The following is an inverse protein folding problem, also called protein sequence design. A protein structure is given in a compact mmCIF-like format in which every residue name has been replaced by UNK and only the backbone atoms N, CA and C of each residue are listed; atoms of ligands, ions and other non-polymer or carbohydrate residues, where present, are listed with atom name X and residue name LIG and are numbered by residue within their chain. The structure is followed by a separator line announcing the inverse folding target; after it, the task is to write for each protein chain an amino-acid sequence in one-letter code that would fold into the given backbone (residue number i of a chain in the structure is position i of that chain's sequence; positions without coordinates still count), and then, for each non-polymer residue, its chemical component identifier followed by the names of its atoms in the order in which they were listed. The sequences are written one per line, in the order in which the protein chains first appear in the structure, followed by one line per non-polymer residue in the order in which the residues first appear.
data_IF_096224153480
#
_entry.id   IF_096224153480
#
_cell.length_a   1.000
_cell.length_b   1.000
_cell.length_c   1.000
_cell.angle_alpha   90.00
_cell.angle_beta   90.00
_cell.angle_gamma   90.00
#
_symmetry.space_group_name_H-M   'P 1'
#
loop_
_entity.id
_entity.type
_entity.pdbx_description
1 polymer ?
#
# COMPACT_ATOMS: atom_id res chain seq x y z
N UNK A 1 1.72 -0.62 -2.22
CA UNK A 1 2.49 -0.94 -3.48
C UNK A 1 1.72 -0.17 -4.84
N UNK A 2 2.84 0.32 -5.38
CA UNK A 2 2.94 0.62 -6.56
C UNK A 2 2.50 -0.33 -7.78
N UNK A 3 1.70 -0.38 -8.67
CA UNK A 3 1.24 -1.42 -9.31
C UNK A 3 2.46 -2.22 -10.28
N UNK A 4 3.48 -1.65 -10.32
CA UNK A 4 4.82 -1.65 -10.77
C UNK A 4 5.54 -2.98 -9.71
N UNK A 5 5.86 -2.38 -8.51
CA UNK A 5 6.00 -3.26 -7.39
C UNK A 5 5.26 -4.75 -7.08
N UNK A 6 3.40 -4.10 -7.43
CA UNK A 6 3.19 -5.31 -7.26
C UNK A 6 3.25 -6.25 -8.27
N UNK A 7 3.93 -6.29 -9.64
CA UNK A 7 4.02 -6.87 -10.57
C UNK A 7 5.45 -7.72 -10.97
N UNK A 8 6.05 -7.24 -10.44
CA UNK A 8 7.54 -7.59 -9.96
C UNK A 8 7.57 -8.56 -8.72
N UNK A 9 6.20 -8.59 -7.99
CA UNK A 9 6.43 -9.73 -6.45
C UNK A 9 6.88 -10.70 -7.00
N UNK A 10 7.69 -11.19 -6.30
CA UNK A 10 7.96 -12.65 -6.47
C UNK A 10 7.96 -13.57 -4.98
N UNK A 11 8.14 -14.82 -4.76
CA UNK A 11 7.49 -15.39 -3.94
C UNK A 11 8.69 -15.42 -3.10
N UNK A 12 9.90 -15.58 -3.30
CA UNK A 12 11.00 -15.19 -2.32
C UNK A 12 10.69 -14.25 -1.51
N UNK A 13 10.02 -13.21 -2.00
CA UNK A 13 10.10 -11.31 -1.27
C UNK A 13 8.96 -11.77 -0.14
N UNK A 14 8.37 -12.65 0.09
CA UNK A 14 7.54 -13.00 1.35
C UNK A 14 8.13 -14.17 2.22
N UNK A 15 7.95 -13.45 3.81
CA UNK A 15 8.27 -14.48 4.58
C UNK A 15 7.19 -14.77 5.66
N UNK A 16 6.87 -15.80 5.42
CA UNK A 16 5.75 -16.49 5.91
C UNK A 16 6.03 -16.49 7.46
N UNK A 17 7.21 -16.84 8.16
CA UNK A 17 7.49 -17.02 9.33
C UNK A 17 7.53 -15.57 10.23
N UNK A 18 7.89 -14.55 9.37
CA UNK A 18 7.96 -13.64 10.25
C UNK A 18 6.63 -12.64 9.92
N UNK A 19 5.74 -12.87 8.46
CA UNK A 19 4.90 -12.32 8.33
C UNK A 19 5.27 -11.17 7.63
N UNK A 20 6.26 -11.07 6.64
CA UNK A 20 6.50 -9.78 6.04
C UNK A 20 7.07 -10.25 4.70
N UNK A 21 6.81 -8.93 3.66
CA UNK A 21 6.66 -8.42 2.73
C UNK A 21 7.96 -7.79 2.37
N UNK A 22 8.70 -8.01 1.09
CA UNK A 22 10.03 -7.16 1.04
C UNK A 22 9.57 -6.54 -0.25
N UNK A 23 9.76 -5.20 -0.61
CA UNK A 23 9.61 -4.18 -1.78
C UNK A 23 10.66 -4.09 -2.09
N UNK A 24 11.50 -4.57 -3.02
CA UNK A 24 13.04 -4.23 -3.38
C UNK A 24 13.11 -3.83 -5.12
N UNK A 25 11.93 -4.66 -6.07
CA UNK A 25 11.88 -4.27 -7.48
C UNK A 25 10.33 -3.41 -7.98
N UNK A 26 10.67 -3.14 -8.90
CA UNK A 26 9.42 -2.42 -9.79
C UNK A 26 9.60 -3.11 -11.51
N UNK A 27 8.51 -3.24 -11.95
CA UNK A 27 8.30 -3.84 -13.38
C UNK A 27 7.63 -2.90 -14.10
N UNK A 28 8.06 -2.44 -15.30
CA UNK A 28 8.07 -1.47 -16.05
C UNK A 28 7.72 -2.16 -17.67
N UNK A 29 6.83 -1.91 -18.38
CA UNK A 29 6.76 -2.47 -19.33
C UNK A 29 7.40 -1.41 -20.79
N UNK A 30 8.71 -2.22 -21.49
CA UNK A 30 9.07 -1.12 -22.28
C UNK A 30 9.00 -1.52 -23.41
N UNK A 31 8.41 -0.84 -24.75
CA UNK A 31 8.21 -1.62 -26.10
C UNK A 31 7.75 -3.55 -26.23
N UNK A 32 6.69 -3.54 -25.70
CA UNK A 32 6.30 -5.04 -25.43
C UNK A 32 6.70 -5.96 -24.45
N UNK A 33 8.19 -5.33 -23.78
CA UNK A 33 9.23 -6.01 -22.65
C UNK A 33 8.84 -5.90 -21.61
N UNK A 34 8.90 -6.43 -20.49
CA UNK A 34 8.78 -6.84 -18.95
C UNK A 34 10.44 -6.34 -19.06
N UNK A 35 10.41 -5.22 -18.24
CA UNK A 35 11.75 -4.62 -17.56
C UNK A 35 11.29 -4.78 -15.75
N UNK A 36 12.50 -5.77 -15.11
CA UNK A 36 12.68 -5.05 -14.06
C UNK A 36 13.55 -4.25 -13.42
N UNK A 37 13.92 -3.53 -12.63
CA UNK A 37 14.30 -2.37 -12.36
C UNK A 37 14.42 -2.55 -10.76
N UNK A 38 15.70 -1.96 -9.77
CA UNK A 38 15.41 -1.70 -8.71
C UNK A 38 14.73 -0.64 -8.47
N UNK A 39 14.27 -0.04 -7.46
CA UNK A 39 13.01 1.30 -7.29
C UNK A 39 14.02 2.22 -7.79
N UNK A 40 13.41 3.53 -7.79
CA UNK A 40 13.79 4.68 -8.51
C UNK A 40 15.10 5.38 -7.03
N UNK A 41 15.09 4.92 -5.98
CA UNK A 41 15.29 5.63 -4.82
C UNK A 41 15.13 4.66 -3.82
N UNK A 42 15.70 4.90 -2.83
CA UNK A 42 16.50 3.72 -1.71
C UNK A 42 15.46 3.77 -0.48
N UNK A 43 14.61 5.13 -0.75
CA UNK A 43 13.12 5.06 0.22
C UNK A 43 12.27 3.75 -0.46
N UNK A 44 12.18 4.06 -1.78
CA UNK A 44 11.26 2.45 -2.20
C UNK A 44 11.28 1.11 -1.95
N UNK A 45 12.94 1.00 -1.43
CA UNK A 45 12.98 -0.34 -0.68
C UNK A 45 13.05 -0.51 0.57
N UNK A 46 11.77 -1.37 0.98
CA UNK A 46 11.57 -1.42 2.11
C UNK A 46 10.58 -2.90 2.62
N UNK A 47 10.37 -3.22 4.07
CA UNK A 47 9.86 -4.67 4.71
C UNK A 47 8.62 -3.68 5.19
N UNK A 48 7.17 -4.86 4.34
CA UNK A 48 5.70 -4.60 4.82
C UNK A 48 5.61 -5.58 5.64
N UNK A 49 5.37 -5.60 7.24
CA UNK A 49 4.12 -6.20 7.95
C UNK A 49 2.96 -6.64 7.63
N UNK A 50 2.49 -7.69 6.72
CA UNK A 50 1.48 -7.90 6.78
C UNK A 50 0.38 -9.20 7.61
N UNK A 51 -0.79 -8.90 8.02
CA UNK A 51 -1.57 -9.58 8.44
C UNK A 51 -1.77 -10.65 8.29
N UNK A 52 -2.24 -11.83 9.34
CA UNK A 52 -2.31 -13.31 9.30
C UNK A 52 -3.07 -14.05 7.78
N UNK A 53 -4.42 -13.13 8.13
CA UNK A 53 -5.56 -13.49 6.77
C UNK A 53 -4.73 -13.35 5.50
N UNK A 54 -3.96 -12.08 5.23
CA UNK A 54 -3.36 -11.75 4.15
C UNK A 54 -2.15 -12.92 3.77
N UNK A 55 -1.64 -13.26 4.65
CA UNK A 55 -0.68 -14.35 4.25
C UNK A 55 -1.46 -15.71 3.96
N UNK A 56 -2.23 -16.05 4.43
CA UNK A 56 -3.03 -16.94 4.20
C UNK A 56 -3.62 -17.27 3.30
N UNK A 57 -4.42 -15.85 2.25
CA UNK A 57 -4.72 -15.82 1.27
C UNK A 57 -3.17 -16.16 -0.06
N UNK A 58 -2.51 -14.78 0.69
CA UNK A 58 -0.98 -15.57 -0.39
C UNK A 58 -0.67 -16.81 -0.33
N UNK A 59 -0.90 -17.67 0.47
CA UNK A 59 -0.13 -19.09 0.38
C UNK A 59 -1.11 -19.68 -0.54
N UNK A 60 -2.47 -19.72 -0.01
CA UNK A 60 -3.97 -20.06 -1.37
C UNK A 60 -3.43 -19.96 -2.37
N UNK A 61 -3.48 -18.59 -2.93
CA UNK A 61 -3.32 -18.51 -4.18
C UNK A 61 -1.01 -18.79 -4.71
N UNK A 62 -0.87 -19.08 -3.84
CA UNK A 62 0.69 -19.66 -4.64
C UNK A 62 0.60 -21.04 -4.64
N UNK A 63 -0.38 -21.83 -4.17
CA UNK A 63 -0.59 -22.88 -4.15
C UNK A 63 -1.47 -23.45 -5.52
N UNK A 64 -2.17 -22.38 -5.94
CA UNK A 64 -2.78 -22.33 -7.61
C UNK A 64 -1.68 -22.26 -8.16
N UNK A 65 -0.57 -21.70 -8.48
CA UNK A 65 0.22 -21.55 -9.42
C UNK A 65 1.41 -22.75 -10.00
N UNK A 66 1.36 -23.07 -10.99
CA UNK A 66 2.29 -23.83 -11.23
C UNK A 66 3.97 -23.83 -11.26
N UNK A 67 4.18 -25.46 -11.36
CA UNK A 67 5.90 -25.08 -10.91
C UNK A 67 6.43 -23.61 -10.51
N UNK A 68 6.13 -23.26 -8.65
CA UNK A 68 6.51 -21.96 -8.37
C UNK A 68 7.80 -22.72 -7.90
N UNK A 69 8.40 -21.92 -7.82
CA UNK A 69 10.22 -21.37 -7.26
C UNK A 69 10.66 -20.18 -6.75
N UNK A 70 11.43 -20.05 -5.67
CA UNK A 70 11.53 -18.80 -5.16
C UNK A 70 11.36 -17.72 -5.72
N UNK A 71 12.15 -17.38 -7.33
CA UNK A 71 12.00 -16.16 -8.39
C UNK A 71 10.83 -16.68 -9.31
N UNK A 72 9.84 -16.96 -9.06
CA UNK A 72 8.62 -16.75 -9.35
C UNK A 72 7.79 -15.80 -9.24
N UNK A 73 7.06 -14.78 -10.27
CA UNK A 73 6.42 -13.86 -9.91
C UNK A 73 4.70 -14.10 -9.73
N UNK A 74 4.12 -13.99 -8.59
CA UNK A 74 2.97 -13.95 -8.54
C UNK A 74 2.45 -13.39 -9.31
N UNK A 75 2.34 -12.86 -10.20
CA UNK A 75 1.56 -12.13 -11.35
C UNK A 75 2.19 -12.15 -12.50
N UNK A 76 2.73 -13.34 -12.59
CA UNK A 76 3.34 -13.57 -14.21
C UNK A 76 2.61 -13.72 -15.47
N UNK A 77 2.78 -13.42 -16.31
CA UNK A 77 2.03 -13.05 -17.60
C UNK A 77 0.74 -12.15 -17.11
N UNK A 78 0.62 -11.53 -15.87
CA UNK A 78 -0.55 -10.22 -15.84
C UNK A 78 0.53 -8.91 -16.01
N UNK A 79 -0.19 -7.85 -16.89
CA UNK A 79 -0.16 -6.44 -16.64
C UNK A 79 -0.72 -5.53 -16.14
N UNK A 80 -0.54 -4.61 -16.17
CA UNK A 80 -0.67 -3.28 -15.48
C UNK A 80 -2.24 -2.98 -16.35
N UNK A 81 -2.49 -3.53 -17.51
CA UNK A 81 -3.81 -3.20 -18.19
C UNK A 81 -4.88 -4.01 -17.94
N UNK A 82 -4.09 -5.79 -17.45
CA UNK A 82 -4.95 -6.49 -17.04
C UNK A 82 -5.68 -6.18 -16.03
N UNK A 83 -4.98 -5.83 -14.49
CA UNK A 83 -5.70 -5.09 -13.45
C UNK A 83 -6.52 -3.86 -13.47
N UNK A 84 -6.52 -2.80 -14.93
CA UNK A 84 -7.39 -1.80 -14.78
C UNK A 84 -8.62 -2.28 -15.33
N UNK A 85 -8.42 -3.23 -16.27
CA UNK A 85 -9.88 -4.38 -16.92
C UNK A 85 -10.45 -4.89 -16.06
N UNK A 86 -9.85 -5.39 -14.94
CA UNK A 86 -10.23 -5.89 -13.73
C UNK A 86 -11.22 -5.12 -13.15
N UNK A 87 -10.40 -3.91 -12.60
CA UNK A 87 -11.13 -3.22 -12.12
C UNK A 87 -12.06 -2.67 -12.14
N UNK A 88 -12.56 -1.85 -13.77
CA UNK A 88 -13.28 -1.60 -14.51
C UNK A 88 -14.38 -2.45 -14.12
N UNK A 89 -14.19 -3.95 -14.47
CA UNK A 89 -15.32 -4.91 -14.31
C UNK A 89 -16.23 -5.16 -13.39
N UNK A 90 -15.47 -5.00 -12.53
CA UNK A 90 -16.01 -4.88 -11.13
C UNK A 90 -16.10 -3.79 -10.53
N UNK A 91 -16.06 -2.77 -10.66
CA UNK A 91 -16.64 -1.58 -10.71
C UNK A 91 -18.26 -1.45 -11.22
N UNK A 92 -18.07 -2.10 -12.62
CA UNK A 92 -19.80 -2.05 -13.40
C UNK A 92 -20.32 -2.83 -12.65
N UNK A 93 -20.10 -3.99 -12.43
CA UNK A 93 -20.29 -4.80 -11.62
C UNK A 93 -21.07 -4.70 -10.13
N UNK A 94 -20.56 -4.03 -9.42
CA UNK A 94 -20.82 -3.44 -7.94
C UNK A 94 -21.42 -1.98 -7.88
N UNK A 95 -21.04 -1.14 -9.11
CA UNK A 95 -22.21 0.01 -9.11
C UNK A 95 -21.48 1.24 -8.20
N UNK A 96 -20.38 0.98 -8.08
CA UNK A 96 -19.80 1.72 -7.35
C UNK A 96 -19.35 2.90 -7.98
N UNK A 97 -18.80 4.08 -7.09
CA UNK A 97 -18.04 5.07 -7.35
C UNK A 97 -16.42 4.64 -8.86
N UNK A 98 -16.71 4.84 -9.87
CA UNK A 98 -15.04 4.76 -10.35
C UNK A 98 -13.83 5.16 -10.16
N UNK A 99 -13.10 4.43 -9.59
CA UNK A 99 -11.97 4.81 -9.12
C UNK A 99 -10.88 4.07 -10.20
N UNK A 100 -9.28 4.21 -9.78
CA UNK A 100 -8.02 3.62 -10.73
C UNK A 100 -7.52 2.89 -9.67
N UNK A 101 -6.35 1.99 -10.40
CA UNK A 101 -5.62 1.20 -9.91
C UNK A 101 -5.42 1.85 -8.35
N UNK A 102 -4.48 2.90 -9.00
CA UNK A 102 -3.61 3.87 -8.06
C UNK A 102 -4.41 4.39 -6.64
N UNK A 103 -5.96 4.68 -7.07
CA UNK A 103 -6.55 4.85 -6.15
C UNK A 103 -7.15 4.14 -5.11
N UNK A 104 -6.33 2.99 -5.12
CA UNK A 104 -6.53 2.01 -4.26
C UNK A 104 -5.41 2.79 -3.08
N UNK A 105 -4.16 2.62 -3.43
CA UNK A 105 -3.08 2.87 -2.58
C UNK A 105 -3.81 4.38 -1.60
N UNK A 106 -4.11 5.57 -2.73
CA UNK A 106 -4.51 6.43 -1.67
C UNK A 106 -5.79 6.10 -1.02
N UNK A 107 -6.58 5.78 -1.08
CA UNK A 107 -7.42 5.02 0.05
C UNK A 107 -7.30 4.50 1.16
N UNK A 108 -5.84 3.72 0.75
CA UNK A 108 -4.78 2.65 1.77
C UNK A 108 -3.99 4.12 2.98
N UNK A 109 -3.86 5.14 1.90
CA UNK A 109 -3.34 6.09 3.18
C UNK A 109 -4.60 6.72 3.84
N UNK A 110 -5.53 7.19 3.31
CA UNK A 110 -6.53 7.76 3.67
C UNK A 110 -6.85 7.32 5.27
N UNK A 111 -7.19 5.64 4.86
CA UNK A 111 -7.29 4.74 5.94
C UNK A 111 -6.69 4.76 6.99
N UNK A 112 -5.68 4.31 6.52
CA UNK A 112 -4.34 4.74 7.80
C UNK A 112 -4.34 5.71 8.26
N UNK A 113 -4.47 7.43 7.62
CA UNK A 113 -4.72 8.56 8.37
C UNK A 113 -5.75 8.66 9.12
N UNK A 114 -7.45 8.02 8.79
CA UNK A 114 -8.58 7.83 9.66
C UNK A 114 -7.89 7.23 11.06
N UNK A 115 -7.03 5.97 11.00
CA UNK A 115 -7.06 5.10 11.87
C UNK A 115 -5.92 5.68 13.09
N UNK A 116 -5.07 6.81 12.86
CA UNK A 116 -4.39 7.61 13.48
C UNK A 116 -2.85 7.57 13.12
N UNK A 117 -2.60 6.44 12.59
CA UNK A 117 -1.16 6.24 11.91
C UNK A 117 -0.51 7.55 11.79
N UNK A 118 0.78 8.31 11.95
CA UNK A 118 1.91 9.43 11.64
C UNK A 118 2.21 9.65 10.25
N UNK A 119 1.74 10.38 9.76
CA UNK A 119 2.16 10.87 8.25
C UNK A 119 4.00 10.13 8.08
N UNK A 120 4.92 10.10 8.58
CA UNK A 120 6.16 9.11 8.92
C UNK A 120 6.11 7.74 8.69
N UNK A 121 5.01 7.22 9.68
CA UNK A 121 4.83 5.69 9.42
C UNK A 121 4.23 5.61 8.31
N UNK A 122 2.92 6.24 7.72
CA UNK A 122 2.16 5.86 6.23
C UNK A 122 3.45 6.32 5.67
N UNK A 123 4.31 7.21 5.50
CA UNK A 123 5.30 7.56 4.04
C UNK A 123 6.24 6.30 4.07
N UNK A 124 6.53 5.56 4.95
CA UNK A 124 7.32 4.82 5.23
C UNK A 124 7.08 3.34 4.58
N UNK A 125 5.57 2.95 5.08
CA UNK A 125 5.36 1.55 4.91
C UNK A 125 4.79 1.86 3.07
N UNK A 126 4.48 3.39 2.79
CA UNK A 126 4.09 2.86 1.21
C UNK A 126 5.44 2.92 0.63
N UNK A 127 6.36 4.13 1.06
CA UNK A 127 7.45 3.74 0.12
C UNK A 127 7.30 5.38 -0.62
N UNK A 128 6.96 6.16 0.31
CA UNK A 128 7.44 7.46 -0.50
C UNK A 128 8.59 8.40 -0.26
N UNK A 129 9.03 8.57 -1.43
CA UNK A 129 10.60 9.54 -1.34
C UNK A 129 10.24 10.76 -0.33
N UNK A 130 9.04 11.16 -0.32
CA UNK A 130 9.07 12.78 0.42
C UNK A 130 7.96 12.35 1.32
N UNK A 131 7.88 12.65 3.04
CA UNK A 131 7.02 12.85 3.43
C UNK A 131 5.50 13.87 3.33
N UNK A 132 6.26 14.68 2.34
CA UNK A 132 5.18 15.88 2.22
C UNK A 132 4.16 15.26 1.27
N UNK A 133 4.24 13.98 0.24
CA UNK A 133 3.51 13.51 -0.51
C UNK A 133 1.99 12.92 0.35
N UNK A 134 2.76 12.38 1.72
CA UNK A 134 1.52 11.82 2.68
C UNK A 134 1.18 12.54 3.92
N UNK A 135 1.83 14.29 4.04
CA UNK A 135 1.24 15.32 4.60
C UNK A 135 -0.09 16.29 4.02
N UNK A 136 0.30 16.15 2.67
CA UNK A 136 -0.65 16.68 1.32
C UNK A 136 -2.10 15.68 1.97
N UNK A 137 -2.20 14.18 1.68
CA UNK A 137 -3.16 13.47 2.01
C UNK A 137 -4.17 13.72 3.19
N UNK A 138 -3.07 13.76 4.55
CA UNK A 138 -3.46 14.09 5.44
C UNK A 138 -3.95 15.41 6.33
N UNK A 139 -3.62 16.82 5.58
CA UNK A 139 -4.23 17.92 5.44
C UNK A 139 -6.11 18.45 4.89
N UNK A 140 -5.71 17.22 3.88
CA UNK A 140 -7.07 17.59 3.31
C UNK A 140 -8.25 16.54 4.22
N UNK A 141 -7.86 15.81 5.24
CA UNK A 141 -8.53 15.35 6.32
C UNK A 141 -9.05 15.59 7.04
N UNK A 142 -8.03 16.90 7.83
CA UNK A 142 -8.01 17.19 8.86
C UNK A 142 -8.46 18.95 9.06
N UNK A 143 -9.65 18.74 8.22
CA UNK A 143 -9.97 20.21 8.47
C UNK A 143 -11.32 20.58 10.23
N UNK A 144 -11.50 19.06 10.78
CA UNK A 144 -11.49 19.11 12.00
C UNK A 144 -10.83 19.16 12.75
N UNK A 145 -9.19 19.16 12.46
CA UNK A 145 -8.18 19.05 13.42
C UNK A 145 -8.11 20.20 14.35
N UNK A 146 -8.52 21.05 14.10
CA UNK A 146 -8.09 22.78 15.00
C UNK A 146 -9.38 22.82 15.93
N UNK A 147 -11.06 22.90 15.61
CA UNK A 147 -11.56 21.98 17.13
C UNK A 147 -11.50 20.86 17.86
N UNK A 148 -10.76 19.77 17.49
CA UNK A 148 -10.42 19.03 18.16
C UNK A 148 -8.97 19.45 19.40
N UNK A 149 -8.16 20.00 18.78
CA UNK A 149 -6.86 20.34 19.09
C UNK A 149 -7.70 21.30 20.44
N UNK A 150 -8.37 22.26 20.12
CA UNK A 150 -9.22 23.09 20.94
C UNK A 150 -9.78 22.56 22.19
N UNK A 151 -10.49 21.41 21.44
CA UNK A 151 -11.52 20.88 22.72
C UNK A 151 -10.44 19.76 23.95
N UNK A 152 -9.19 19.24 23.10
CA UNK A 152 -8.08 18.59 24.12
C UNK A 152 -7.38 19.59 24.64
N UNK A 153 -6.99 20.34 24.58
CA UNK A 153 -6.49 21.31 25.08
C UNK A 153 -6.87 22.15 26.03
N UNK A 154 -8.19 22.30 26.32
CA UNK A 154 -9.79 22.56 27.52
C UNK A 154 -9.22 21.60 28.52
N UNK A 155 -9.77 20.45 27.58
CA UNK A 155 -9.65 19.29 28.73
C UNK A 155 -8.34 19.01 29.29
N UNK A 156 -7.53 19.14 28.92
CA UNK A 156 -5.89 19.57 29.37
C UNK A 156 -5.99 20.34 30.65
N UNK A 157 -6.31 22.08 30.34
CA UNK A 157 -6.46 23.19 31.62
C UNK A 157 -7.55 22.80 32.53
N UNK A 158 -8.64 21.80 32.02
CA UNK A 158 -9.18 21.37 33.25
C UNK A 158 -9.37 20.12 33.90
N UNK A 159 -8.13 19.81 33.79
CA UNK A 159 -7.40 18.28 34.33
C UNK A 159 -8.20 16.94 34.18
N UNK A 160 -8.83 17.07 33.17
CA UNK A 160 -9.76 16.06 32.18
C UNK A 160 -9.29 15.23 31.81
N UNK A 161 -7.82 15.79 31.64
CA UNK A 161 -6.73 14.25 30.98
C UNK A 161 -5.54 14.30 31.08
N UNK A 162 -4.69 13.93 31.63
CA UNK A 162 -3.15 14.15 31.69
C UNK A 162 -2.73 14.55 30.33
N UNK A 163 -1.99 15.88 30.32
CA UNK A 163 -0.88 15.74 28.88
C UNK A 163 0.43 15.13 29.10
N UNK A 164 0.82 13.56 28.97
CA UNK A 164 1.75 12.53 28.44
C UNK A 164 1.75 12.06 29.23
#
# INVERSE_FOLDING_TARGET
MRIGELLALQVKDIDFEQGTLTVDESLTRLDGEDLITAPKTESSVRVITIHKELQDEIKEYIATLYHVRPGTRLFAGRTKSFFEHEMERGIKLSGVKKITVHCIRHSHASMLVQMGFSPVEIAKRLGHGKVTTTIETYCHQSMDAQEKIADRLGKVERGEESGL
#
